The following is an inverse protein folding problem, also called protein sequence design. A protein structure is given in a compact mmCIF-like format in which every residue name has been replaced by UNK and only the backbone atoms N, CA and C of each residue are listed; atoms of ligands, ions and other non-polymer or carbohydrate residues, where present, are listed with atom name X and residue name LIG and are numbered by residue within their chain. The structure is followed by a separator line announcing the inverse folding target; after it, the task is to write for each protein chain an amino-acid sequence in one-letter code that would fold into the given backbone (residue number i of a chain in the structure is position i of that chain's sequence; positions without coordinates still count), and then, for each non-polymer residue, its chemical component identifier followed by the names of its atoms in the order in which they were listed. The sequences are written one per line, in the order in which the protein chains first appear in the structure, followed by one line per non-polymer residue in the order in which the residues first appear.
data_IF_698800842199
#
_entry.id   IF_698800842199
#
_cell.length_a   1.000
_cell.length_b   1.000
_cell.length_c   1.000
_cell.angle_alpha   90.00
_cell.angle_beta   90.00
_cell.angle_gamma   90.00
#
_symmetry.space_group_name_H-M   'P 1'
#
loop_
_entity.id
_entity.type
_entity.pdbx_description
1 polymer ?
#
# COMPACT_ATOMS: atom_id res chain seq x y z
N UNK A 1 4.21 16.67 -0.54
CA UNK A 1 5.15 16.30 -2.12
C UNK A 1 6.23 15.24 -1.93
N UNK A 2 6.05 14.29 -2.65
CA UNK A 2 7.22 12.71 -1.91
C UNK A 2 8.60 13.40 -2.72
N UNK A 3 9.65 13.00 -2.62
CA UNK A 3 11.22 13.55 -3.71
C UNK A 3 11.36 12.28 -4.12
N UNK A 4 12.26 12.46 -5.11
CA UNK A 4 12.20 11.07 -5.91
C UNK A 4 13.42 10.05 -5.60
N UNK A 5 14.21 10.28 -4.51
CA UNK A 5 14.90 8.89 -3.53
C UNK A 5 13.73 7.97 -2.95
N UNK A 6 12.35 9.37 -2.38
CA UNK A 6 11.54 8.42 -1.30
C UNK A 6 10.82 7.71 -2.75
N UNK A 7 10.39 7.91 -3.93
CA UNK A 7 9.24 7.63 -4.82
C UNK A 7 9.94 6.42 -5.20
N UNK A 8 11.15 6.15 -5.74
CA UNK A 8 12.55 5.02 -5.96
C UNK A 8 12.51 3.79 -4.53
N UNK A 9 11.88 4.29 -3.98
CA UNK A 9 12.02 3.25 -2.78
C UNK A 9 10.81 3.27 -1.55
N UNK A 10 9.75 2.18 -2.30
CA UNK A 10 8.42 2.30 -1.91
C UNK A 10 8.10 1.83 -0.11
N UNK A 11 9.32 1.21 0.29
CA UNK A 11 9.24 0.85 1.95
C UNK A 11 10.05 1.84 2.76
N UNK A 12 10.70 3.14 2.15
CA UNK A 12 10.98 4.04 2.81
C UNK A 12 10.02 5.29 2.68
N UNK A 13 8.71 5.06 2.10
CA UNK A 13 7.39 6.16 2.43
C UNK A 13 6.97 5.52 3.00
N UNK A 14 6.86 3.93 3.65
CA UNK A 14 5.99 3.54 4.44
C UNK A 14 6.25 4.32 5.57
N UNK A 15 7.58 4.24 6.25
CA UNK A 15 7.74 5.04 7.73
C UNK A 15 7.51 6.51 7.46
N UNK A 16 7.45 7.34 6.29
CA UNK A 16 6.74 8.62 7.04
C UNK A 16 5.33 8.42 6.78
N UNK A 17 4.87 8.00 6.06
CA UNK A 17 3.14 7.87 6.11
C UNK A 17 2.48 7.37 7.49
N UNK A 18 3.59 6.62 8.11
CA UNK A 18 2.98 5.63 9.82
C UNK A 18 1.79 4.14 9.27
N UNK A 19 2.36 4.10 7.48
CA UNK A 19 1.92 2.51 7.24
C UNK A 19 2.91 1.38 7.26
N UNK A 20 2.07 0.21 7.41
CA UNK A 20 2.89 -0.58 8.42
C UNK A 20 3.18 -2.23 7.04
N UNK A 21 3.93 -2.66 6.27
CA UNK A 21 3.75 -3.62 5.57
C UNK A 21 3.43 -5.09 5.69
N UNK A 22 2.58 -5.91 5.35
CA UNK A 22 2.26 -6.88 6.03
C UNK A 22 3.71 -7.95 5.41
N UNK A 23 4.64 -7.66 5.52
CA UNK A 23 5.82 -8.60 4.40
C UNK A 23 5.67 -9.96 4.82
N UNK A 24 5.27 -10.99 6.13
CA UNK A 24 4.84 -12.28 5.78
C UNK A 24 3.44 -12.86 5.60
N UNK A 25 2.57 -11.81 5.63
CA UNK A 25 0.87 -12.33 5.30
C UNK A 25 0.67 -11.97 3.82
N UNK A 26 1.53 -11.06 3.18
CA UNK A 26 1.34 -10.92 1.52
C UNK A 26 1.73 -11.92 0.80
N UNK A 27 2.68 -12.30 0.73
CA UNK A 27 2.95 -13.98 -0.21
C UNK A 27 1.65 -14.99 0.22
N UNK A 28 1.14 -15.09 1.66
CA UNK A 28 0.17 -15.81 1.47
C UNK A 28 -1.41 -15.49 1.76
N UNK A 29 -1.90 -13.83 1.30
CA UNK A 29 -2.86 -13.26 0.81
C UNK A 29 -3.15 -13.15 -0.40
N UNK A 30 -1.55 -12.95 -1.51
CA UNK A 30 -1.71 -12.86 -2.46
C UNK A 30 -2.19 -11.48 -3.57
N UNK A 31 -2.96 -11.68 -4.47
CA UNK A 31 -2.90 -10.99 -5.21
C UNK A 31 -4.92 -10.67 -4.89
N UNK A 32 -4.96 -9.31 -4.57
CA UNK A 32 -6.23 -8.48 -4.31
C UNK A 32 -7.03 -9.15 -5.41
N UNK A 33 -7.21 -9.17 -6.61
CA UNK A 33 -7.95 -9.61 -7.54
C UNK A 33 -8.52 -11.18 -6.94
N UNK A 34 -8.01 -11.93 -6.33
CA UNK A 34 -8.52 -13.39 -6.02
C UNK A 34 -9.73 -13.09 -4.72
N UNK A 35 -9.78 -12.23 -4.07
CA UNK A 35 -10.67 -11.61 -3.40
C UNK A 35 -11.72 -10.81 -3.62
N UNK A 36 -11.67 -10.38 -4.41
CA UNK A 36 -12.51 -9.66 -5.60
C UNK A 36 -13.45 -10.01 -6.39
N UNK A 37 -12.73 -11.47 -7.00
CA UNK A 37 -13.52 -12.63 -8.24
C UNK A 37 -13.98 -13.48 -7.41
N UNK A 38 -13.74 -13.08 -6.12
CA UNK A 38 -14.83 -14.73 -5.15
C UNK A 38 -13.57 -16.13 -5.52
N UNK A 39 -12.55 -15.94 -5.91
CA UNK A 39 -11.41 -17.37 -6.16
C UNK A 39 -10.71 -17.26 -5.02
N UNK A 40 -10.79 -16.24 -4.02
CA UNK A 40 -9.68 -16.71 -2.53
C UNK A 40 -10.12 -18.08 -2.11
N UNK A 41 -9.13 -18.51 -1.46
CA UNK A 41 -8.89 -19.65 -0.87
C UNK A 41 -9.29 -19.35 0.63
N UNK A 42 -9.77 -20.87 1.10
CA UNK A 42 -10.54 -20.61 2.54
C UNK A 42 -9.33 -20.13 3.79
N UNK A 43 -8.03 -20.33 3.36
CA UNK A 43 -6.68 -19.94 4.16
C UNK A 43 -6.23 -18.85 3.64
N UNK A 44 -6.52 -17.98 2.69
CA UNK A 44 -6.73 -16.92 2.25
C UNK A 44 -7.77 -15.52 2.94
N UNK A 45 -8.80 -15.95 2.83
CA UNK A 45 -9.86 -15.38 3.74
C UNK A 45 -9.81 -15.38 5.17
N UNK A 46 -9.14 -16.80 5.91
CA UNK A 46 -8.76 -16.91 7.23
C UNK A 46 -7.92 -15.47 7.43
N UNK A 47 -6.38 -15.56 6.51
CA UNK A 47 -5.81 -15.11 7.03
C UNK A 47 -6.36 -13.60 7.20
N UNK A 48 -6.80 -13.40 5.88
CA UNK A 48 -7.94 -11.68 6.16
C UNK A 48 -8.55 -11.19 7.00
N UNK A 49 -9.42 -12.46 7.73
CA UNK A 49 -9.70 -11.87 8.47
C UNK A 49 -8.89 -11.82 9.88
N UNK A 50 -7.97 -12.53 10.22
CA UNK A 50 -6.61 -12.31 10.95
C UNK A 50 -6.33 -10.92 10.96
N UNK A 51 -6.04 -10.35 9.76
CA UNK A 51 -5.39 -9.47 9.92
C UNK A 51 -6.58 -8.35 9.97
N UNK A 52 -7.55 -8.62 9.68
CA UNK A 52 -8.70 -7.05 9.77
C UNK A 52 -8.81 -7.33 11.56
N UNK A 53 -9.00 -8.49 12.24
CA UNK A 53 -8.79 -8.83 13.23
C UNK A 53 -7.53 -7.77 14.40
N UNK A 54 -6.48 -8.20 13.82
CA UNK A 54 -5.30 -7.66 14.47
C UNK A 54 -5.35 -5.87 14.23
N UNK A 55 -5.90 -5.68 13.34
CA UNK A 55 -6.17 -4.17 12.50
C UNK A 55 -7.30 -3.37 12.36
N UNK A 56 -7.90 -3.53 13.82
CA UNK A 56 -9.26 -2.95 13.28
C UNK A 56 -9.51 -1.65 13.46
N UNK A 57 -8.44 -0.38 13.55
CA UNK A 57 -8.38 0.72 13.94
C UNK A 57 -8.04 1.47 12.65
N UNK A 58 -7.15 0.09 11.90
CA UNK A 58 -6.79 0.86 10.82
C UNK A 58 -7.00 0.18 9.12
N UNK A 59 -6.82 1.00 8.29
CA UNK A 59 -7.01 0.46 7.04
C UNK A 59 -6.36 -0.45 6.23
N UNK A 60 -6.70 -1.46 5.69
CA UNK A 60 -5.86 -2.67 4.86
C UNK A 60 -6.20 -2.78 3.32
N UNK A 61 -5.06 -2.17 3.09
CA UNK A 61 -5.04 -2.36 1.23
C UNK A 61 -3.72 -2.99 0.80
N UNK A 62 -3.90 -3.20 -0.39
CA UNK A 62 -2.72 -3.13 -1.29
C UNK A 62 -1.88 -2.35 -1.84
N UNK A 63 -0.79 -2.64 -2.20
CA UNK A 63 0.41 -1.99 -2.42
C UNK A 63 0.84 -2.26 -3.91
N UNK A 64 -0.09 -1.55 -5.24
CA UNK A 64 0.75 -2.44 -6.52
C UNK A 64 2.01 -2.25 -6.87
N UNK A 65 2.39 -1.04 -6.81
CA UNK A 65 3.87 -0.60 -6.52
C UNK A 65 5.34 -1.67 -5.89
N UNK A 66 4.86 -2.21 -4.92
CA UNK A 66 5.22 -2.98 -4.08
C UNK A 66 5.25 -4.63 -3.71
N UNK A 67 4.46 -4.35 -4.68
CA UNK A 67 3.24 -5.85 -4.78
C UNK A 67 2.66 -6.34 -3.20
N UNK A 68 2.63 -5.25 -2.31
CA UNK A 68 2.54 -6.04 -0.35
C UNK A 68 1.50 -5.35 -0.36
N UNK A 69 1.11 -6.43 0.35
CA UNK A 69 -0.65 -5.69 1.48
C UNK A 69 0.17 -5.14 2.44
N UNK A 70 -0.32 -3.65 2.89
CA UNK A 70 -0.27 -2.63 4.02
C UNK A 70 -1.47 -2.24 4.89
N UNK A 71 -1.32 -1.97 5.96
CA UNK A 71 -1.89 -0.97 6.94
C UNK A 71 -1.31 0.03 7.32
N UNK A 72 -2.59 0.98 7.73
CA UNK A 72 -2.40 1.93 8.68
C UNK A 72 -3.64 3.07 8.28
N UNK A 73 -3.55 3.82 8.87
CA UNK A 73 -4.41 5.13 9.30
C UNK A 73 -4.80 5.16 7.37
N UNK A 74 -6.04 5.68 7.41
CA UNK A 74 -7.31 5.57 6.27
C UNK A 74 -6.31 7.05 5.51
N UNK A 75 -6.14 8.00 6.37
CA UNK A 75 -6.07 9.28 5.66
C UNK A 75 -4.74 9.24 5.39
N UNK A 76 -3.92 8.96 6.04
CA UNK A 76 -2.21 8.33 6.10
C UNK A 76 -2.00 7.69 4.56
N UNK A 77 -2.57 6.47 4.45
CA UNK A 77 -2.71 5.81 3.09
C UNK A 77 -2.89 6.89 2.04
N UNK A 78 -3.99 7.33 2.24
CA UNK A 78 -4.84 8.26 0.98
C UNK A 78 -3.74 9.11 0.78
N UNK A 79 -3.12 9.94 1.64
CA UNK A 79 -2.14 10.79 1.49
C UNK A 79 -0.91 10.23 0.94
N UNK A 80 -0.38 9.17 0.80
CA UNK A 80 0.93 8.57 0.49
C UNK A 80 0.45 8.23 -0.71
N UNK A 81 -0.62 7.40 -1.63
CA UNK A 81 -0.91 7.28 -2.53
C UNK A 81 -0.86 8.89 -3.27
N UNK A 82 -1.80 9.63 -3.02
CA UNK A 82 -1.93 11.20 -3.75
C UNK A 82 -0.85 11.88 -3.95
N UNK A 83 0.18 11.75 -2.91
CA UNK A 83 1.84 12.36 -2.81
C UNK A 83 2.46 11.53 -3.79
N UNK A 84 2.15 10.15 -4.31
CA UNK A 84 2.67 9.56 -5.77
C UNK A 84 2.20 9.67 -6.63
N UNK A 85 0.78 9.76 -6.75
CA UNK A 85 0.24 10.39 -7.94
C UNK A 85 0.93 12.22 -8.46
N UNK A 86 0.73 12.46 -7.31
CA UNK A 86 1.07 13.84 -7.78
C UNK A 86 2.61 13.86 -8.25
N UNK A 87 3.64 13.33 -7.81
CA UNK A 87 4.79 12.97 -8.65
C UNK A 87 4.75 12.51 -9.88
N UNK A 88 4.37 11.71 -9.91
CA UNK A 88 4.05 11.42 -11.30
C UNK A 88 3.88 12.35 -12.41
N UNK A 89 2.39 13.07 -11.90
CA UNK A 89 2.32 13.73 -12.58
C UNK A 89 2.50 14.83 -13.04
N UNK A 90 3.95 15.74 -12.26
CA UNK A 90 4.70 16.31 -12.15
C UNK A 90 5.93 16.18 -13.09
N UNK A 91 6.30 14.92 -12.88
CA UNK A 91 7.30 13.94 -14.25
C UNK A 91 6.56 14.02 -15.51
N UNK A 92 5.56 13.70 -15.43
CA UNK A 92 4.83 14.05 -17.17
C UNK A 92 4.45 15.17 -17.61
N UNK A 93 4.13 15.77 -16.89
CA UNK A 93 4.27 17.59 -16.77
C UNK A 93 5.53 18.10 -17.21
N UNK A 94 7.35 17.18 -16.93
CA UNK A 94 8.22 17.95 -17.30
C UNK A 94 8.66 18.82 -15.93
N UNK A 95 7.95 18.77 -15.14
CA UNK A 95 7.93 19.52 -13.49
C UNK A 95 9.04 18.59 -12.98
N UNK A 96 9.21 19.35 -11.98
CA UNK A 96 10.78 19.08 -11.36
C UNK A 96 9.50 18.75 -10.05
N UNK A 97 9.54 17.50 -9.76
CA UNK A 97 8.71 16.98 -8.93
C UNK A 97 8.94 16.94 -7.23
N UNK A 98 10.32 17.69 -6.94
CA UNK A 98 10.83 17.99 -5.72
C UNK A 98 12.02 16.98 -5.83
N UNK A 99 12.81 18.05 -5.42
CA UNK A 99 14.35 17.34 -4.48
C UNK A 99 14.00 16.75 -3.53
#
# INVERSE_FOLDING_TARGET
MMGQELFEHPLRQYAEYGVTELREESPRLGDPASFEDDTATEEQLDLMEEVFARHAEDAVTFDEESGLWIVGPEEDIERMFADREAFLDALEAGEDPGV
#
